data_IF_708469066238
#
_entry.id   IF_708469066238
#
_cell.length_a   1.000
_cell.length_b   1.000
_cell.length_c   1.000
_cell.angle_alpha   90.00
_cell.angle_beta   90.00
_cell.angle_gamma   90.00
#
_symmetry.space_group_name_H-M   'P 1'
#
loop_
_entity.id
_entity.type
_entity.pdbx_description
1 polymer ?
#
# COMPACT_ATOMS: atom_id res chain seq x y z
N UNK A 1 -13.42 22.12 -22.26
CA UNK A 1 -13.77 23.18 -21.52
C UNK A 1 -13.46 22.83 -20.16
N UNK A 2 -14.05 22.83 -19.07
CA UNK A 2 -14.31 22.95 -17.50
C UNK A 2 -13.15 21.58 -16.90
N UNK A 3 -13.10 20.45 -17.40
CA UNK A 3 -11.96 19.34 -17.22
C UNK A 3 -10.89 19.22 -17.54
N UNK A 4 -10.72 19.82 -18.60
CA UNK A 4 -9.64 20.26 -19.24
C UNK A 4 -8.45 20.70 -18.41
N UNK A 5 -9.25 22.29 -18.11
CA UNK A 5 -9.08 22.97 -17.16
C UNK A 5 -8.23 22.86 -16.15
N UNK A 6 -9.14 22.21 -15.27
CA UNK A 6 -8.68 21.56 -14.04
C UNK A 6 -8.04 20.23 -13.88
N UNK A 7 -7.78 19.47 -14.65
CA UNK A 7 -6.41 19.03 -15.07
C UNK A 7 -5.56 19.47 -15.44
N UNK A 8 -5.37 20.42 -15.97
CA UNK A 8 -4.50 21.44 -16.36
C UNK A 8 -3.82 22.06 -14.80
N UNK A 9 -4.79 22.70 -14.00
CA UNK A 9 -4.54 23.36 -12.85
C UNK A 9 -3.80 22.51 -11.97
N UNK A 10 -4.41 21.34 -11.54
CA UNK A 10 -4.34 20.08 -10.56
C UNK A 10 -2.66 19.43 -10.78
N UNK A 11 -2.12 19.33 -12.87
CA UNK A 11 -0.49 19.28 -12.72
C UNK A 11 0.22 20.13 -12.07
N UNK A 12 -0.33 21.75 -12.60
CA UNK A 12 0.47 22.34 -12.36
C UNK A 12 0.97 22.61 -10.87
N UNK A 13 -0.40 22.29 -9.94
CA UNK A 13 -0.32 22.19 -8.60
C UNK A 13 0.50 21.37 -7.99
N UNK A 14 0.17 19.85 -8.49
CA UNK A 14 1.29 18.95 -8.56
C UNK A 14 2.93 19.19 -8.77
N UNK A 15 3.22 19.56 -9.79
CA UNK A 15 4.41 19.71 -9.98
C UNK A 15 5.58 21.19 -8.99
N UNK A 16 4.38 22.11 -8.62
CA UNK A 16 4.54 22.77 -7.77
C UNK A 16 5.28 22.34 -6.28
N UNK A 17 4.38 21.19 -6.02
CA UNK A 17 4.59 20.19 -4.72
C UNK A 17 5.59 19.44 -4.85
N UNK A 18 6.12 18.84 -6.35
CA UNK A 18 7.07 18.24 -6.43
C UNK A 18 8.53 19.18 -6.47
N UNK A 19 8.65 20.19 -6.97
CA UNK A 19 9.50 21.14 -7.27
C UNK A 19 10.16 21.48 -5.64
N UNK A 20 8.78 21.61 -5.20
CA UNK A 20 9.36 22.10 -4.08
C UNK A 20 9.98 21.24 -2.88
N UNK A 21 8.91 20.24 -2.93
CA UNK A 21 9.52 19.43 -1.66
C UNK A 21 9.81 17.86 -1.95
N UNK A 22 9.58 17.38 -3.33
CA UNK A 22 10.19 15.95 -3.62
C UNK A 22 11.83 15.88 -3.30
N UNK A 23 12.71 16.69 -4.47
CA UNK A 23 14.06 16.01 -3.53
C UNK A 23 14.46 16.09 -2.04
N UNK A 24 13.68 16.93 -1.59
CA UNK A 24 13.70 17.23 0.14
C UNK A 24 13.26 16.20 0.69
N UNK A 25 12.51 15.89 0.51
CA UNK A 25 11.26 14.68 0.97
C UNK A 25 12.47 13.26 0.54
N UNK A 26 12.97 13.21 -0.48
CA UNK A 26 13.93 11.88 -1.22
C UNK A 26 15.33 11.99 -0.34
N UNK A 27 16.15 13.15 0.24
CA UNK A 27 17.10 12.94 1.41
C UNK A 27 16.53 13.34 2.75
N UNK A 28 15.22 13.33 3.43
CA UNK A 28 14.85 12.55 4.61
C UNK A 28 14.85 11.34 4.74
N UNK A 29 14.16 10.92 3.99
CA UNK A 29 13.46 9.37 3.63
C UNK A 29 14.39 8.15 3.12
N UNK A 30 15.61 8.74 2.82
CA UNK A 30 16.68 7.66 2.80
C UNK A 30 16.90 6.72 3.44
N UNK A 31 17.49 5.23 2.72
CA UNK A 31 18.07 4.39 4.00
C UNK A 31 18.55 4.93 5.33
N UNK A 32 19.65 5.23 4.66
CA UNK A 32 21.05 5.92 5.97
C UNK A 32 21.20 7.00 6.68
N UNK A 33 19.36 7.83 6.58
CA UNK A 33 19.30 8.96 7.21
C UNK A 33 18.57 8.30 8.92
N UNK A 34 19.20 9.03 9.40
CA UNK A 34 18.65 8.81 11.12
C UNK A 34 17.29 9.47 11.52
N UNK A 35 16.51 8.19 12.29
CA UNK A 35 15.29 9.24 12.84
C UNK A 35 15.36 10.58 12.90
N UNK A 36 14.63 11.03 12.32
CA UNK A 36 15.08 13.09 12.21
C UNK A 36 13.40 13.26 13.42
N UNK A 37 13.86 14.04 14.13
CA UNK A 37 12.34 15.04 14.70
C UNK A 37 11.24 15.65 14.05
N UNK A 38 9.98 15.85 14.23
CA UNK A 38 9.19 16.50 13.24
C UNK A 38 9.51 18.24 13.06
N UNK A 39 10.62 18.33 14.02
CA UNK A 39 11.35 19.74 13.99
C UNK A 39 12.26 20.23 12.58
N UNK A 40 13.15 18.77 12.96
CA UNK A 40 13.99 18.90 12.47
C UNK A 40 13.46 18.11 10.47
N UNK A 41 12.85 17.62 10.49
CA UNK A 41 12.07 17.28 9.12
C UNK A 41 11.48 18.96 8.64
N UNK A 42 10.32 19.80 9.09
CA UNK A 42 9.80 20.64 8.83
C UNK A 42 11.05 22.07 8.87
N UNK A 43 12.25 21.84 9.64
CA UNK A 43 13.25 22.92 8.82
C UNK A 43 14.09 22.14 7.42
N UNK A 44 14.35 21.27 7.05
CA UNK A 44 15.17 20.22 6.23
C UNK A 44 14.03 20.76 4.94
N UNK A 45 12.78 20.57 4.82
CA UNK A 45 11.73 20.53 4.02
C UNK A 45 11.65 21.97 3.91
N UNK A 46 11.93 23.13 4.83
CA UNK A 46 11.59 24.46 4.47
C UNK A 46 9.81 24.66 4.70
N UNK A 47 9.58 23.53 5.10
CA UNK A 47 7.92 23.63 5.08
C UNK A 47 7.09 24.44 6.56
N UNK A 48 6.35 25.31 5.75
CA UNK A 48 5.47 26.51 6.62
C UNK A 48 3.94 25.60 6.76
N UNK A 49 3.65 25.38 8.17
CA UNK A 49 2.19 24.37 8.51
C UNK A 49 1.39 25.69 7.68
N UNK A 50 0.28 24.87 7.10
CA UNK A 50 -0.89 25.28 6.52
C UNK A 50 -1.97 24.66 6.15
N UNK A 51 -3.16 24.68 6.13
CA UNK A 51 -4.11 23.87 6.47
C UNK A 51 -4.59 23.51 4.61
N UNK A 52 -3.80 22.38 4.32
CA UNK A 52 -4.32 22.06 3.11
C UNK A 52 -5.45 21.86 2.89
N UNK A 53 -6.44 21.66 1.63
CA UNK A 53 -7.69 21.77 0.91
C UNK A 53 -7.70 20.12 0.85
N UNK A 54 -9.06 19.62 0.92
CA UNK A 54 -9.23 18.21 0.22
C UNK A 54 -8.61 17.58 -1.03
N UNK A 55 -8.41 18.22 -2.07
CA UNK A 55 -8.06 18.53 -3.28
C UNK A 55 -6.37 18.59 -3.09
N UNK A 56 -6.21 19.11 -2.55
CA UNK A 56 -4.31 19.42 -2.48
C UNK A 56 -3.95 18.13 -2.21
N UNK A 57 -4.86 17.67 -0.61
CA UNK A 57 -4.03 16.65 0.03
C UNK A 57 -4.49 15.31 -0.93
N UNK A 58 -5.20 14.95 -1.85
CA UNK A 58 -4.79 13.87 -3.27
C UNK A 58 -3.90 14.23 -3.79
N UNK A 59 -3.38 15.43 -4.63
CA UNK A 59 -2.20 15.72 -5.00
C UNK A 59 -0.93 15.29 -4.13
N UNK A 60 -1.15 15.54 -2.76
CA UNK A 60 -0.23 14.94 -1.85
C UNK A 60 0.05 13.11 -1.91
N UNK A 61 -1.04 13.05 -2.11
CA UNK A 61 -1.76 11.52 -1.88
C UNK A 61 -0.68 10.72 -3.37
N UNK A 62 -0.23 11.57 -4.41
CA UNK A 62 0.38 11.31 -5.58
C UNK A 62 1.59 11.39 -5.11
N UNK A 63 2.03 12.20 -5.00
CA UNK A 63 3.18 12.32 -4.67
C UNK A 63 4.05 11.53 -3.62
N UNK A 64 3.16 11.71 -2.84
CA UNK A 64 4.11 10.65 -1.86
C UNK A 64 3.91 8.89 -2.38
N UNK A 65 3.08 8.39 -2.95
CA UNK A 65 3.05 7.13 -3.59
C UNK A 65 4.18 7.25 -4.69
N UNK A 66 4.51 8.18 -5.27
CA UNK A 66 5.55 8.43 -6.35
C UNK A 66 6.68 8.17 -5.58
N UNK A 67 6.77 9.02 -4.18
CA UNK A 67 8.59 9.07 -3.59
C UNK A 67 8.53 7.44 -2.95
N UNK A 68 7.45 6.88 -2.61
CA UNK A 68 7.28 5.48 -1.94
C UNK A 68 7.84 4.65 -2.83
N UNK A 69 7.35 4.85 -4.17
CA UNK A 69 7.83 4.33 -5.80
C UNK A 69 9.39 4.09 -5.95
N UNK A 70 9.93 5.08 -5.85
CA UNK A 70 11.03 5.76 -6.32
C UNK A 70 11.58 4.54 -4.59
N UNK A 71 11.86 4.97 -3.54
CA UNK A 71 12.22 4.80 -2.48
C UNK A 71 12.56 2.71 -2.64
N UNK A 72 11.30 2.36 -2.51
CA UNK A 72 11.05 0.87 -2.24
C UNK A 72 12.42 0.05 -2.99
N UNK A 73 12.93 0.61 -3.73
CA UNK A 73 14.14 0.16 -4.79
C UNK A 73 15.78 0.35 -3.52
N UNK A 74 15.38 1.08 -2.40
CA UNK A 74 16.38 1.69 -1.33
C UNK A 74 16.19 1.50 0.21
N UNK A 75 14.89 0.85 0.27
CA UNK A 75 14.56 0.63 1.96
C UNK A 75 14.57 1.50 2.66
N UNK A 76 13.51 2.30 2.27
CA UNK A 76 13.47 3.96 2.52
C UNK A 76 13.36 4.02 4.20
N UNK A 77 13.69 4.93 5.01
CA UNK A 77 13.02 5.31 6.47
C UNK A 77 11.66 5.37 6.73
N UNK A 78 10.76 4.41 7.29
CA UNK A 78 9.48 4.65 7.37
C UNK A 78 9.11 5.23 8.34
N UNK A 79 10.23 5.41 9.57
CA UNK A 79 9.87 6.75 10.71
C UNK A 79 9.55 7.90 9.90
N UNK A 80 10.86 8.42 9.26
CA UNK A 80 10.92 9.62 8.70
C UNK A 80 9.65 9.85 7.68
N UNK A 81 9.36 8.94 6.85
CA UNK A 81 8.16 8.99 5.96
C UNK A 81 6.67 9.08 6.87
N UNK A 82 7.03 8.52 8.28
CA UNK A 82 5.76 8.64 9.05
C UNK A 82 5.20 9.80 9.90
N UNK A 83 6.75 10.63 10.16
CA UNK A 83 6.24 12.25 10.98
C UNK A 83 6.46 13.03 9.57
N UNK A 84 7.09 13.02 8.36
CA UNK A 84 6.00 13.71 7.17
C UNK A 84 4.78 13.22 6.85
N UNK A 85 4.42 12.42 7.02
CA UNK A 85 2.72 12.18 6.99
C UNK A 85 2.02 12.77 8.02
N UNK A 86 2.33 12.72 8.93
CA UNK A 86 1.57 13.59 10.29
C UNK A 86 1.82 14.75 9.89
N UNK A 87 3.44 15.35 9.86
CA UNK A 87 3.73 16.92 9.44
C UNK A 87 2.69 17.33 8.84
N UNK A 88 2.49 16.96 7.79
CA UNK A 88 1.37 17.68 6.46
C UNK A 88 0.11 17.73 6.67
N UNK A 89 -0.20 16.54 7.81
CA UNK A 89 -1.53 16.38 8.21
C UNK A 89 -2.11 15.24 7.29
N UNK A 90 -1.39 14.62 6.51
CA UNK A 90 -2.17 13.71 5.70
C UNK A 90 -2.60 12.60 6.25
N UNK A 91 -1.82 11.81 7.61
CA UNK A 91 -2.66 10.89 8.40
C UNK A 91 -4.19 11.46 8.52
N UNK A 92 -4.05 12.50 9.29
CA UNK A 92 -5.69 12.97 9.63
C UNK A 92 -6.06 13.07 8.52
N UNK A 93 -5.95 13.47 7.14
CA UNK A 93 -6.97 13.63 5.84
C UNK A 93 -7.11 12.14 6.11
N UNK A 94 -6.30 11.06 5.58
CA UNK A 94 -6.68 9.55 5.26
C UNK A 94 -7.51 9.14 6.39
N UNK A 95 -7.40 8.98 7.48
CA UNK A 95 -8.38 8.42 8.40
C UNK A 95 -9.50 9.25 8.16
N UNK A 96 -9.93 10.09 8.23
CA UNK A 96 -11.19 10.72 8.02
C UNK A 96 -11.93 10.68 6.83
N UNK A 97 -10.88 10.38 5.72
CA UNK A 97 -11.55 10.27 4.43
C UNK A 97 -12.02 8.36 4.26
N UNK A 98 -10.86 7.46 5.12
CA UNK A 98 -11.85 6.39 5.31
C UNK A 98 -12.93 6.12 6.07
N UNK A 99 -13.01 7.14 6.64
CA UNK A 99 -14.86 6.89 7.52
C UNK A 99 -16.03 7.21 7.02
N UNK A 100 -15.31 8.74 6.50
CA UNK A 100 -16.52 9.54 5.64
C UNK A 100 -16.52 10.05 4.46
N UNK A 101 -15.46 9.43 3.61
CA UNK A 101 -14.92 9.84 1.91
C UNK A 101 -16.71 9.02 1.57
N UNK A 102 -16.30 9.08 -0.26
CA UNK A 102 -16.87 8.12 -1.36
C UNK A 102 -16.12 7.05 -1.12
N UNK A 103 -16.93 5.60 -1.60
CA UNK A 103 -16.22 4.72 -1.67
C UNK A 103 -15.33 4.82 -2.53
N UNK A 104 -15.55 5.27 -3.83
CA UNK A 104 -14.31 5.47 -4.97
C UNK A 104 -13.17 5.54 -4.35
N UNK A 105 -12.92 6.88 -3.91
CA UNK A 105 -11.97 7.81 -3.24
C UNK A 105 -11.48 6.49 -2.13
N UNK A 106 -12.10 6.01 -1.14
CA UNK A 106 -11.87 5.07 -0.02
C UNK A 106 -10.66 3.88 -1.00
N UNK A 107 -10.74 3.44 -2.06
CA UNK A 107 -10.44 2.39 -2.97
C UNK A 107 -8.96 3.18 -3.07
N UNK A 108 -9.05 4.36 -3.93
CA UNK A 108 -7.56 4.89 -4.12
C UNK A 108 -6.97 5.04 -3.11
N UNK A 109 -7.32 5.36 -1.90
CA UNK A 109 -6.70 5.98 -0.63
C UNK A 109 -6.10 4.45 -0.28
N UNK A 110 -6.67 3.68 0.12
CA UNK A 110 -6.42 2.09 0.60
C UNK A 110 -5.16 1.34 -0.54
N UNK A 111 -4.58 1.86 -1.35
CA UNK A 111 -3.79 1.29 -2.28
C UNK A 111 -2.38 2.13 -2.29
N UNK A 112 -3.14 4.05 -2.16
CA UNK A 112 -2.04 4.50 -1.62
C UNK A 112 -1.29 4.38 -0.05
N UNK A 113 -2.27 4.25 0.84
CA UNK A 113 -1.63 3.77 2.17
C UNK A 113 -0.94 2.78 2.34
N UNK A 114 -1.18 1.72 1.60
CA UNK A 114 -0.17 0.52 0.98
C UNK A 114 1.06 0.86 0.68
N UNK A 115 0.75 1.06 0.00
CA UNK A 115 2.32 1.77 -1.22
C UNK A 115 3.21 2.88 -0.75
N UNK A 116 2.28 3.92 0.33
CA UNK A 116 3.27 4.85 1.45
C UNK A 116 3.93 3.89 2.88
N UNK A 117 3.75 2.35 3.07
CA UNK A 117 3.54 2.18 4.03
C UNK A 117 2.98 2.59 5.84
N UNK A 118 1.99 3.86 5.00
CA UNK A 118 1.39 4.29 6.38
C UNK A 118 0.69 3.75 7.35
N UNK A 119 0.41 3.13 8.39
CA UNK A 119 -0.09 2.72 9.74
C UNK A 119 -1.25 3.63 9.98
N UNK A 120 -2.63 2.48 10.16
CA UNK A 120 -3.36 2.79 10.27
C UNK A 120 -4.06 2.64 11.31
N UNK A 121 -5.18 3.03 12.26
CA UNK A 121 -5.26 2.40 13.61
C UNK A 121 -6.04 1.10 13.08
N UNK A 122 -6.15 -0.01 13.83
CA UNK A 122 -6.71 -1.68 13.88
C UNK A 122 -8.49 -1.07 13.72
N UNK A 123 -9.00 -0.53 14.40
CA UNK A 123 -10.80 0.16 14.20
C UNK A 123 -10.68 0.26 12.88
N UNK A 124 -9.83 1.09 12.28
CA UNK A 124 -10.43 1.59 10.50
C UNK A 124 -10.12 0.36 9.59
N UNK A 125 -8.85 -0.31 10.19
CA UNK A 125 -8.68 -1.55 9.39
C UNK A 125 -10.01 -2.23 9.56
N UNK A 126 -10.73 -2.55 10.61
CA UNK A 126 -11.55 -3.84 10.95
C UNK A 126 -13.23 -3.08 10.30
N UNK A 127 -13.05 -2.02 10.20
CA UNK A 127 -14.25 -1.46 10.09
C UNK A 127 -14.70 -1.59 7.90
N UNK A 128 -13.16 -1.60 7.60
CA UNK A 128 -13.37 -1.74 6.09
C UNK A 128 -13.03 -3.46 5.71
N UNK A 129 -12.46 -4.30 6.63
CA UNK A 129 -12.02 -5.43 5.81
C UNK A 129 -13.02 -6.42 5.27
N UNK A 130 -14.01 -6.32 6.29
CA UNK A 130 -15.24 -6.84 5.58
C UNK A 130 -16.38 -6.11 4.18
N UNK A 131 -15.96 -4.95 3.90
CA UNK A 131 -17.13 -3.78 3.57
C UNK A 131 -17.55 -4.70 2.09
N UNK A 132 -19.30 -4.03 2.38
CA UNK A 132 -19.71 -4.67 0.90
C UNK A 132 -19.11 -4.92 -0.36
N UNK A 133 -18.17 -3.32 -1.07
CA UNK A 133 -17.71 -3.08 -1.81
C UNK A 133 -16.24 -4.03 -2.20
N UNK A 134 -16.44 -4.83 -3.09
CA UNK A 134 -15.23 -5.93 -3.21
C UNK A 134 -13.97 -5.63 -2.92
N UNK A 135 -13.62 -4.11 -4.06
CA UNK A 135 -12.43 -3.39 -4.14
C UNK A 135 -12.11 -3.09 -3.04
N UNK A 136 -12.94 -2.31 -2.33
CA UNK A 136 -12.62 -2.00 -0.81
C UNK A 136 -11.78 -2.95 -0.13
N UNK A 137 -12.94 -3.72 0.19
CA UNK A 137 -12.76 -4.85 1.02
C UNK A 137 -11.29 -6.00 0.10
N UNK A 138 -11.24 -5.63 -1.29
CA UNK A 138 -10.29 -6.74 -1.33
C UNK A 138 -8.59 -5.57 -1.26
N UNK A 139 -8.38 -4.21 -1.33
CA UNK A 139 -7.72 -3.25 -0.75
C UNK A 139 -6.91 -3.51 0.36
N UNK A 140 -8.34 -3.81 0.99
CA UNK A 140 -7.87 -3.71 2.46
C UNK A 140 -7.39 -5.05 3.09
N UNK A 141 -7.84 -5.75 2.91
CA UNK A 141 -7.34 -6.88 3.01
C UNK A 141 -5.42 -7.33 2.38
N UNK A 142 -5.34 -6.63 1.52
CA UNK A 142 -4.14 -6.14 0.73
C UNK A 142 -3.45 -6.17 1.68
N UNK A 143 -3.42 -4.73 2.12
CA UNK A 143 -3.37 -3.93 3.26
C UNK A 143 -2.94 -4.64 4.33
N UNK A 144 -4.11 -5.45 5.23
CA UNK A 144 -4.05 -6.37 6.06
C UNK A 144 -2.92 -7.07 6.00
N UNK A 145 -2.70 -7.83 5.18
CA UNK A 145 -1.66 -9.05 4.61
C UNK A 145 -0.57 -8.00 4.99
N UNK A 146 0.10 -6.73 4.21
CA UNK A 146 1.48 -6.11 4.57
C UNK A 146 1.85 -5.96 5.84
N UNK A 147 0.48 -5.39 6.54
CA UNK A 147 0.70 -4.78 8.21
C UNK A 147 0.72 -6.02 9.02
N UNK A 148 0.06 -7.07 9.15
CA UNK A 148 -0.39 -7.79 9.91
C UNK A 148 0.62 -8.66 10.24
N UNK A 149 1.27 -8.99 11.18
CA UNK A 149 2.63 -10.03 11.98
C UNK A 149 2.26 -11.24 12.20
N UNK A 150 0.75 -11.24 12.82
CA UNK A 150 0.59 -12.17 13.42
C UNK A 150 0.04 -13.52 12.47
N UNK A 151 -1.19 -13.03 11.67
CA UNK A 151 -2.17 -13.32 10.65
C UNK A 151 -2.30 -12.99 9.61
N UNK A 152 -0.82 -12.52 8.91
CA UNK A 152 -1.37 -11.92 7.32
C UNK A 152 -1.79 -12.61 6.78
N UNK A 153 -2.31 -13.90 6.37
CA UNK A 153 -2.52 -14.69 5.64
C UNK A 153 -4.01 -15.23 5.75
N UNK A 154 -4.55 -14.43 7.33
CA UNK A 154 -6.08 -14.99 7.58
C UNK A 154 -6.87 -14.76 6.59
N UNK A 155 -7.03 -13.67 5.08
CA UNK A 155 -8.20 -13.54 4.31
C UNK A 155 -7.92 -14.24 3.22
N UNK A 156 -6.28 -14.65 2.84
CA UNK A 156 -6.28 -15.46 1.52
C UNK A 156 -6.73 -16.70 1.46
N UNK A 157 -7.13 -17.27 2.93
CA UNK A 157 -7.59 -18.70 3.67
C UNK A 157 -8.84 -18.99 3.08
N UNK A 158 -9.94 -17.56 3.43
CA UNK A 158 -11.24 -17.15 3.25
C UNK A 158 -12.06 -17.53 1.97
N UNK A 159 -13.07 -18.23 1.84
CA UNK A 159 -13.60 -19.16 0.39
C UNK A 159 -14.02 -17.47 -0.32
N UNK A 160 -13.83 -16.34 0.12
CA UNK A 160 -14.71 -15.38 0.00
C UNK A 160 -14.01 -14.99 -1.57
N UNK A 161 -12.42 -14.91 -1.22
CA UNK A 161 -11.14 -14.21 -1.69
C UNK A 161 -11.45 -15.73 -2.88
N UNK A 162 -11.36 -17.39 -2.62
CA UNK A 162 -11.17 -18.60 -3.67
C UNK A 162 -11.87 -18.45 -4.39
N UNK A 163 -13.45 -18.19 -4.28
CA UNK A 163 -14.47 -18.35 -5.50
C UNK A 163 -14.46 -16.83 -6.54
N UNK A 164 -13.41 -16.31 -6.52
CA UNK A 164 -13.07 -15.22 -7.37
C UNK A 164 -12.18 -15.64 -8.10
N UNK A 165 -11.73 -15.47 -9.84
CA UNK A 165 -10.91 -16.04 -10.48
C UNK A 165 -9.71 -14.73 -10.27
N UNK A 166 -8.38 -14.57 -10.01
CA UNK A 166 -7.49 -13.94 -10.34
C UNK A 166 -7.36 -13.25 -11.44
N UNK A 167 -7.72 -11.65 -11.52
CA UNK A 167 -6.76 -11.16 -12.97
C UNK A 167 -5.27 -11.24 -13.02
N UNK A 168 -5.02 -10.86 -14.24
CA UNK A 168 -3.41 -10.39 -14.05
C UNK A 168 -3.09 -9.53 -12.78
N UNK A 169 -3.49 -8.77 -13.27
CA UNK A 169 -3.27 -7.67 -12.18
C UNK A 169 -3.66 -8.55 -10.53
N UNK A 170 -4.14 -9.12 -9.95
CA UNK A 170 -4.26 -9.83 -8.85
C UNK A 170 -3.27 -10.77 -8.65
N UNK A 171 -2.81 -11.09 -9.60
CA UNK A 171 -1.58 -12.49 -9.52
C UNK A 171 -0.02 -11.56 -9.40
N UNK A 172 0.45 -10.31 -10.09
CA UNK A 172 1.29 -9.14 -10.12
C UNK A 172 1.19 -9.04 -8.23
N UNK A 173 0.42 -7.99 -8.27
CA UNK A 173 0.24 -7.41 -7.29
C UNK A 173 0.53 -8.70 -5.98
N UNK A 174 -0.14 -9.94 -6.01
CA UNK A 174 -0.24 -10.49 -4.86
C UNK A 174 1.60 -11.27 -4.81
N UNK A 175 1.82 -11.60 -5.70
CA UNK A 175 3.56 -11.84 -6.23
C UNK A 175 4.38 -11.22 -5.56
N UNK A 176 4.40 -9.82 -5.39
CA UNK A 176 5.03 -8.63 -5.32
C UNK A 176 4.74 -8.73 -3.49
N UNK A 177 3.81 -8.32 -3.31
CA UNK A 177 3.61 -8.63 -1.60
C UNK A 177 4.23 -9.71 -1.54
N UNK A 178 4.07 -11.09 -1.69
CA UNK A 178 4.43 -11.92 -1.29
C UNK A 178 6.31 -11.93 -1.28
N UNK A 179 6.67 -11.36 -1.95
CA UNK A 179 8.22 -10.91 -2.20
C UNK A 179 8.93 -9.97 -1.21
N UNK A 180 7.90 -8.94 -0.93
CA UNK A 180 8.03 -7.53 0.22
C UNK A 180 8.10 -8.32 1.52
N UNK A 181 7.13 -9.38 1.48
CA UNK A 181 7.09 -10.10 2.98
C UNK A 181 8.26 -11.02 3.07
N UNK A 182 9.19 -11.71 2.66
CA UNK A 182 10.51 -12.42 1.94
C UNK A 182 11.44 -11.36 2.31
N UNK A 183 11.40 -10.50 1.47
CA UNK A 183 12.65 -9.67 1.38
C UNK A 183 12.61 -9.12 2.91
N UNK A 184 11.60 -8.76 3.60
CA UNK A 184 11.08 -8.71 5.16
C UNK A 184 11.41 -9.23 6.07
N UNK A 185 11.73 -10.25 5.71
CA UNK A 185 12.16 -11.71 6.60
C UNK A 185 10.84 -12.56 7.14
N UNK A 186 10.00 -12.38 6.92
CA UNK A 186 8.54 -12.83 6.85
C UNK A 186 8.70 -13.91 6.11
N UNK A 187 8.41 -14.99 6.89
CA UNK A 187 7.37 -16.70 5.98
C UNK A 187 6.10 -15.80 4.95
N UNK A 188 6.58 -16.30 4.00
CA UNK A 188 5.45 -16.76 2.92
C UNK A 188 4.13 -17.47 3.02
N UNK A 189 3.18 -17.52 2.46
CA UNK A 189 2.01 -18.75 3.25
C UNK A 189 2.28 -20.33 2.44
N UNK A 190 1.56 -21.39 3.52
CA UNK A 190 2.04 -22.59 2.61
C UNK A 190 1.05 -22.47 1.29
N UNK A 191 1.09 -22.88 0.35
CA UNK A 191 0.61 -22.57 -1.10
C UNK A 191 -0.03 -23.77 -1.26
N UNK A 192 0.53 -25.04 -0.83
CA UNK A 192 -0.04 -26.18 -1.20
C UNK A 192 -1.53 -26.33 -0.42
N UNK A 193 -1.95 -25.99 1.00
CA UNK A 193 -3.52 -25.64 1.63
C UNK A 193 -4.01 -24.92 0.85
N UNK A 194 -3.57 -23.95 0.21
CA UNK A 194 -4.49 -23.07 -0.37
C UNK A 194 -4.98 -23.62 -1.99
N UNK A 195 -4.10 -24.14 -2.65
CA UNK A 195 -4.07 -24.90 -3.77
C UNK A 195 -4.83 -25.64 -3.51
N UNK A 196 -5.12 -26.80 -2.79
CA UNK A 196 -6.39 -27.82 -2.99
C UNK A 196 -7.45 -27.30 -1.99
N UNK A 197 -7.73 -26.10 -1.52
CA UNK A 197 -9.14 -25.80 -1.41
C UNK A 197 -9.54 -24.53 -2.54
N UNK A 198 -8.77 -24.56 -3.61
CA UNK A 198 -9.04 -23.56 -4.85
C UNK A 198 -10.04 -24.79 -5.97
N UNK A 199 -10.83 -24.36 -6.81
CA UNK A 199 -11.48 -24.70 -8.15
C UNK A 199 -11.22 -23.86 -9.06
N UNK A 200 -10.29 -22.37 -9.30
CA UNK A 200 -10.55 -21.78 -10.36
C UNK A 200 -9.45 -21.83 -10.76
N UNK A 201 -9.33 -22.29 -12.08
CA UNK A 201 -7.57 -22.36 -12.67
C UNK A 201 -6.75 -21.62 -12.46
N UNK A 202 -7.44 -20.02 -13.04
CA UNK A 202 -6.37 -19.14 -12.67
C UNK A 202 -5.64 -18.75 -11.25
N UNK A 203 -6.12 -19.48 -10.49
CA UNK A 203 -5.39 -19.71 -8.89
C UNK A 203 -4.87 -20.74 -8.40
N UNK A 204 -5.31 -21.83 -9.20
CA UNK A 204 -4.53 -23.13 -9.54
C UNK A 204 -2.91 -22.71 -10.34
N UNK A 205 -2.88 -22.22 -11.34
CA UNK A 205 -1.71 -21.94 -11.81
C UNK A 205 -1.46 -20.86 -10.87
N UNK A 206 -1.68 -20.04 -10.63
CA UNK A 206 -0.96 -18.79 -9.85
C UNK A 206 -0.27 -19.73 -8.92
N UNK A 207 -0.90 -20.13 -7.47
CA UNK A 207 -0.34 -21.06 -6.33
C UNK A 207 0.60 -22.04 -7.12
N UNK A 208 0.50 -22.22 -8.35
CA UNK A 208 1.73 -23.64 -8.69
C UNK A 208 2.50 -22.75 -9.09
N UNK A 209 2.61 -21.31 -9.56
CA UNK A 209 3.64 -20.31 -9.51
C UNK A 209 4.67 -20.43 -8.58
N UNK A 210 3.70 -19.89 -7.38
CA UNK A 210 4.46 -18.93 -6.71
C UNK A 210 4.77 -20.34 -5.56
N UNK A 211 4.67 -21.47 -5.85
CA UNK A 211 5.41 -22.90 -5.22
C UNK A 211 6.38 -22.58 -5.39
N UNK A 212 6.59 -22.71 -6.95
CA UNK A 212 7.79 -22.83 -7.57
C UNK A 212 8.79 -22.03 -6.96
N UNK A 213 8.51 -20.82 -6.87
CA UNK A 213 9.34 -19.29 -6.52
C UNK A 213 10.05 -19.42 -5.28
N UNK A 214 8.94 -19.55 -4.26
CA UNK A 214 8.48 -19.71 -2.69
C UNK A 214 8.76 -20.94 -2.11
N UNK A 215 7.98 -22.24 -2.38
CA UNK A 215 7.65 -23.11 -1.73
C UNK A 215 8.77 -23.75 -1.11
N UNK A 216 8.80 -24.50 -0.14
CA UNK A 216 9.37 -25.57 0.74
C UNK A 216 9.81 -27.04 -0.02
N UNK A 217 10.45 -27.33 0.17
CA UNK A 217 10.94 -28.42 -0.52
C UNK A 217 10.31 -29.86 -0.30
N UNK A 218 9.01 -29.83 0.43
CA UNK A 218 7.69 -30.47 1.02
C UNK A 218 6.83 -30.27 -0.21
N UNK A 219 6.77 -28.64 -0.44
CA UNK A 219 5.55 -28.49 -1.90
C UNK A 219 5.85 -28.24 -3.38
N UNK A 220 7.08 -28.51 -3.05
CA UNK A 220 7.70 -28.78 -4.80
C UNK A 220 7.55 -30.09 -4.94
N UNK A 221 7.65 -31.24 -3.84
CA UNK A 221 7.42 -32.29 -4.45
C UNK A 221 6.26 -32.54 -4.41
N UNK A 222 5.09 -32.08 -4.03
CA UNK A 222 3.70 -32.21 -3.68
C UNK A 222 3.46 -32.11 -5.66
N UNK A 223 3.66 -30.56 -6.31
CA UNK A 223 4.02 -30.67 -7.63
C UNK A 223 4.21 -31.83 -8.40
N UNK A 224 5.35 -32.76 -8.28
CA UNK A 224 5.24 -33.97 -9.16
C UNK A 224 4.74 -35.41 -8.47
N UNK A 225 3.72 -35.15 -7.37
CA UNK A 225 3.45 -36.27 -7.05
C UNK A 225 1.59 -36.68 -7.67
#
# INVERSE_FOLDING_TARGET
GVHVYLRRRNAKRKAWIKDRYFDKLKAIVHEEVENLSTEEISRRMEYKPRKWKTWEMRLWSEVLVELSLYTNVQNPNLTNIQRVMKLIGFTDYVERQLILGKRKDKVALMQAVRLTNMQLPDSIVASLVNDKDIRLRKATRLYYMCTNKEEPYMFLEESSIQNTAFSIWDKMELHEIFRKIREGGRPVPLFVPLLQKTEATSKVVFFMHEIAYWGTDQEVKYLFS
#
